data_IF_747610550709
#
_entry.id   IF_747610550709
#
_cell.length_a   1.000
_cell.length_b   1.000
_cell.length_c   1.000
_cell.angle_alpha   90.00
_cell.angle_beta   90.00
_cell.angle_gamma   90.00
#
_symmetry.space_group_name_H-M   'P 1'
#
loop_
_entity.id
_entity.type
_entity.pdbx_description
1 polymer ?
#
# COMPACT_ATOMS: atom_id res chain seq x y z
N UNK A 1 -29.43 -14.99 -49.70
CA UNK A 1 -27.78 -14.75 -49.20
C UNK A 1 -28.05 -14.06 -48.10
N UNK A 2 -28.55 -12.68 -48.14
CA UNK A 2 -27.84 -11.28 -46.99
C UNK A 2 -28.85 -11.65 -45.96
N UNK A 3 -29.81 -12.68 -45.70
CA UNK A 3 -30.20 -13.00 -43.90
C UNK A 3 -29.34 -14.36 -43.88
N UNK A 4 -28.96 -14.67 -44.24
CA UNK A 4 -27.70 -15.87 -43.26
C UNK A 4 -27.03 -15.54 -43.08
N UNK A 5 -26.19 -14.32 -43.33
CA UNK A 5 -25.27 -13.57 -43.09
C UNK A 5 -25.13 -13.07 -41.70
N UNK A 6 -26.31 -12.41 -41.37
CA UNK A 6 -26.74 -11.69 -40.24
C UNK A 6 -26.82 -12.83 -38.81
N UNK A 7 -27.01 -13.86 -39.29
CA UNK A 7 -27.15 -15.01 -38.13
C UNK A 7 -25.99 -15.52 -37.26
N UNK A 8 -24.58 -15.55 -38.47
CA UNK A 8 -23.51 -16.24 -37.85
C UNK A 8 -22.62 -15.06 -37.31
N UNK A 9 -23.31 -13.58 -37.61
CA UNK A 9 -22.69 -12.44 -37.17
C UNK A 9 -23.18 -12.26 -35.53
N UNK A 10 -24.55 -12.74 -35.23
CA UNK A 10 -25.47 -12.51 -33.56
C UNK A 10 -24.71 -13.40 -32.48
N UNK A 11 -23.84 -14.86 -33.22
CA UNK A 11 -23.37 -16.00 -32.61
C UNK A 11 -21.90 -15.52 -31.87
N UNK A 12 -20.94 -14.54 -32.35
CA UNK A 12 -20.10 -14.45 -32.41
C UNK A 12 -19.65 -13.40 -30.84
N UNK A 13 -20.88 -12.93 -30.46
CA UNK A 13 -20.28 -11.43 -29.65
C UNK A 13 -20.86 -12.18 -28.40
N UNK A 14 -21.23 -13.22 -27.81
CA UNK A 14 -21.55 -13.56 -26.16
C UNK A 14 -20.32 -14.39 -25.96
N UNK A 15 -18.99 -13.94 -26.00
CA UNK A 15 -17.58 -14.59 -24.77
C UNK A 15 -18.82 -14.23 -23.40
N UNK A 16 -19.40 -15.19 -22.75
CA UNK A 16 -20.12 -15.23 -21.65
C UNK A 16 -18.32 -15.90 -21.12
N UNK A 17 -17.49 -15.17 -20.06
CA UNK A 17 -16.43 -15.98 -19.72
C UNK A 17 -16.96 -15.54 -17.87
N UNK A 18 -17.47 -17.37 -17.76
CA UNK A 18 -18.14 -18.06 -17.16
C UNK A 18 -16.62 -17.66 -16.10
N UNK A 19 -16.54 -17.10 -15.08
CA UNK A 19 -15.04 -16.74 -14.45
C UNK A 19 -15.23 -17.46 -12.91
N UNK A 20 -14.30 -18.81 -12.65
CA UNK A 20 -14.48 -19.41 -11.92
C UNK A 20 -14.49 -18.95 -10.35
N UNK A 21 -15.07 -19.10 -9.96
CA UNK A 21 -15.56 -17.60 -8.50
C UNK A 21 -14.51 -17.94 -7.16
N UNK A 22 -14.01 -19.49 -7.54
CA UNK A 22 -13.04 -20.24 -6.91
C UNK A 22 -11.93 -19.26 -7.04
N UNK A 23 -11.13 -19.06 -8.33
CA UNK A 23 -10.38 -18.19 -8.74
C UNK A 23 -10.31 -16.96 -8.28
N UNK A 24 -11.33 -16.31 -8.78
CA UNK A 24 -11.52 -14.83 -8.08
C UNK A 24 -11.44 -14.85 -7.08
N UNK A 25 -11.93 -15.53 -6.01
CA UNK A 25 -11.73 -15.84 -4.39
C UNK A 25 -10.33 -15.78 -4.20
N UNK A 26 -9.46 -16.35 -4.77
CA UNK A 26 -7.67 -16.97 -4.54
C UNK A 26 -7.33 -15.82 -5.23
N UNK A 27 -7.54 -15.36 -6.03
CA UNK A 27 -6.85 -14.33 -6.54
C UNK A 27 -6.81 -12.72 -5.75
N UNK A 28 -8.10 -12.73 -5.48
CA UNK A 28 -8.39 -11.12 -4.45
C UNK A 28 -7.36 -11.80 -3.26
N UNK A 29 -7.54 -12.47 -2.45
CA UNK A 29 -6.79 -12.96 -1.61
C UNK A 29 -4.92 -13.20 -1.79
N UNK A 30 -4.55 -13.32 -2.75
CA UNK A 30 -2.99 -13.65 -3.36
C UNK A 30 -2.51 -12.35 -3.79
N UNK A 31 -3.60 -11.19 -3.65
CA UNK A 31 -3.17 -10.08 -4.42
C UNK A 31 -2.74 -9.52 -3.02
N UNK A 32 -3.57 -9.09 -2.03
CA UNK A 32 -3.60 -8.64 -0.86
C UNK A 32 -2.40 -9.52 0.08
N UNK A 33 -2.03 -10.52 0.53
CA UNK A 33 -0.86 -11.50 0.66
C UNK A 33 0.50 -11.04 0.01
N UNK A 34 0.94 -10.61 -1.60
CA UNK A 34 1.39 -10.31 -1.87
C UNK A 34 2.06 -8.90 -1.38
N UNK A 35 1.09 -7.55 -1.60
CA UNK A 35 0.75 -6.48 -0.92
C UNK A 35 1.70 -6.40 0.67
N UNK A 36 0.96 -7.55 1.34
CA UNK A 36 1.83 -7.26 2.72
C UNK A 36 2.94 -8.13 2.38
N UNK A 37 3.62 -8.99 2.27
CA UNK A 37 4.87 -9.36 1.72
C UNK A 37 6.12 -8.06 1.06
N UNK A 38 5.58 -7.38 -0.09
CA UNK A 38 6.00 -6.37 -0.41
C UNK A 38 6.32 -5.50 0.84
N UNK A 39 5.88 -5.06 1.08
CA UNK A 39 5.32 -3.62 2.47
C UNK A 39 6.27 -3.92 3.87
N UNK A 40 6.20 -5.10 3.91
CA UNK A 40 7.25 -6.12 4.95
C UNK A 40 8.43 -6.00 4.58
N UNK A 41 8.64 -6.09 3.57
CA UNK A 41 9.97 -6.65 2.86
C UNK A 41 10.76 -5.40 2.60
N UNK A 42 10.08 -4.37 2.42
CA UNK A 42 10.22 -2.93 2.46
C UNK A 42 10.78 -2.56 3.88
N UNK A 43 9.65 -3.09 4.95
CA UNK A 43 9.73 -2.41 5.88
C UNK A 43 11.25 -3.03 6.85
N UNK A 44 11.62 -4.81 6.36
CA UNK A 44 12.54 -5.66 6.89
C UNK A 44 13.92 -4.95 6.30
N UNK A 45 14.08 -4.42 5.21
CA UNK A 45 15.28 -3.56 4.83
C UNK A 45 15.20 -2.10 5.47
N UNK A 46 14.42 -2.12 5.16
CA UNK A 46 14.99 -0.66 6.66
C UNK A 46 15.31 -0.46 7.72
N UNK A 47 15.01 -1.42 8.25
CA UNK A 47 14.95 -1.45 9.88
C UNK A 47 16.33 -2.15 9.39
N UNK A 48 16.72 -3.34 8.96
CA UNK A 48 18.23 -3.83 8.89
C UNK A 48 19.19 -2.98 8.76
N UNK A 49 18.52 -2.09 7.79
CA UNK A 49 19.82 -0.94 7.38
C UNK A 49 19.86 0.22 7.93
N UNK A 50 18.62 0.79 8.54
CA UNK A 50 18.92 2.25 9.46
C UNK A 50 19.85 2.41 10.53
N UNK A 51 20.29 1.35 11.32
CA UNK A 51 20.89 1.57 12.65
C UNK A 51 22.66 1.82 11.86
N UNK A 52 22.91 1.16 11.20
CA UNK A 52 23.94 1.08 10.32
C UNK A 52 24.25 2.60 10.06
N UNK A 53 23.58 2.85 8.77
CA UNK A 53 23.29 3.78 8.49
C UNK A 53 22.95 5.32 9.17
N UNK A 54 22.84 5.15 10.23
CA UNK A 54 22.54 6.03 11.32
C UNK A 54 23.78 6.33 11.38
N UNK A 55 24.68 5.89 12.51
CA UNK A 55 26.04 5.47 13.04
C UNK A 55 26.81 6.31 12.06
N UNK A 56 26.83 6.16 10.51
CA UNK A 56 28.21 6.67 9.24
C UNK A 56 27.32 7.88 9.43
N UNK A 57 26.24 8.63 9.63
CA UNK A 57 25.30 9.82 9.12
C UNK A 57 25.78 10.74 10.35
N UNK A 58 25.85 12.22 9.53
CA UNK A 58 26.24 13.22 10.33
C UNK A 58 24.77 13.89 10.06
N UNK A 59 24.67 14.90 10.93
CA UNK A 59 23.26 15.72 10.81
C UNK A 59 22.01 15.19 10.54
N UNK A 60 21.25 16.05 9.61
CA UNK A 60 20.28 15.19 9.58
C UNK A 60 19.81 14.11 9.02
N UNK A 61 20.83 13.38 8.70
CA UNK A 61 20.46 12.31 7.87
C UNK A 61 20.84 11.05 9.12
N UNK A 62 21.27 11.63 10.32
CA UNK A 62 21.30 10.50 11.16
C UNK A 62 20.19 10.35 11.65
N UNK A 63 18.72 11.35 12.21
CA UNK A 63 17.76 11.59 11.99
C UNK A 63 16.86 11.36 11.09
N UNK A 64 17.03 10.96 9.55
CA UNK A 64 16.51 10.54 8.73
C UNK A 64 16.38 9.27 8.98
N UNK A 65 17.50 8.48 9.34
CA UNK A 65 17.85 7.05 9.47
C UNK A 65 16.96 6.26 10.73
N UNK A 66 16.94 7.14 12.00
CA UNK A 66 15.92 7.01 12.97
C UNK A 66 14.77 7.29 13.02
N UNK A 67 13.80 8.35 12.14
CA UNK A 67 12.63 8.05 12.11
C UNK A 67 12.48 7.02 10.62
N UNK A 68 13.59 6.47 9.95
CA UNK A 68 12.88 5.53 8.73
C UNK A 68 13.14 3.86 9.42
N UNK A 69 13.35 4.04 10.35
CA UNK A 69 13.24 2.62 11.28
C UNK A 69 12.08 2.85 12.14
N UNK A 70 11.90 4.06 12.71
CA UNK A 70 10.75 3.61 13.46
C UNK A 70 9.33 3.45 12.48
N UNK A 71 9.67 4.71 11.69
CA UNK A 71 8.50 4.39 10.81
C UNK A 71 8.15 2.65 9.93
N UNK A 72 9.32 2.17 9.46
CA UNK A 72 8.93 0.98 9.47
C UNK A 72 8.85 -0.26 10.43
N UNK A 73 9.08 -0.01 11.70
CA UNK A 73 8.56 -0.85 12.63
C UNK A 73 6.72 -0.67 12.96
N UNK A 74 6.45 0.48 12.59
CA UNK A 74 4.80 0.72 12.13
C UNK A 74 4.37 -0.17 11.13
N UNK A 75 5.15 -0.18 9.94
CA UNK A 75 4.89 -0.80 8.47
C UNK A 75 5.22 -2.12 9.05
N UNK A 76 5.85 -2.79 9.20
CA UNK A 76 5.90 -4.04 9.37
C UNK A 76 4.80 -4.77 10.54
N UNK A 77 4.54 -3.39 11.26
CA UNK A 77 3.22 -4.18 12.38
C UNK A 77 2.02 -4.47 11.57
N UNK A 78 1.88 -3.47 10.68
CA UNK A 78 1.05 -3.11 9.60
C UNK A 78 0.59 -4.29 8.87
N UNK A 79 1.63 -4.90 8.36
CA UNK A 79 2.40 -5.93 6.99
C UNK A 79 2.05 -7.38 7.60
N UNK A 80 2.16 -7.33 9.25
CA UNK A 80 2.33 -8.42 9.58
C UNK A 80 1.12 -8.73 10.58
N UNK A 81 0.15 -7.76 11.23
CA UNK A 81 -1.00 -8.15 11.70
C UNK A 81 -1.98 -8.01 10.61
N UNK A 82 -2.39 -7.76 8.68
CA UNK A 82 -2.65 -7.66 7.83
C UNK A 82 -2.50 -9.11 7.19
N UNK A 83 -1.57 -9.51 6.98
CA UNK A 83 -1.36 -11.04 6.65
C UNK A 83 -1.82 -11.72 7.38
N UNK A 84 -1.68 -11.91 8.76
CA UNK A 84 -2.37 -12.81 10.00
C UNK A 84 -3.64 -12.41 9.28
N UNK A 85 -4.78 -11.60 9.45
CA UNK A 85 -6.49 -11.15 9.12
C UNK A 85 -6.49 -11.51 7.62
N UNK A 86 -5.54 -11.59 7.23
CA UNK A 86 -5.83 -12.03 5.86
C UNK A 86 -6.21 -13.23 5.63
N UNK A 87 -5.06 -14.09 6.38
CA UNK A 87 -5.36 -15.69 6.18
C UNK A 87 -6.54 -16.29 7.15
N UNK A 88 -7.29 -15.80 8.04
CA UNK A 88 -8.20 -15.92 8.85
C UNK A 88 -9.41 -15.87 8.21
N UNK A 89 -9.52 -14.68 7.18
CA UNK A 89 -10.34 -14.26 6.29
C UNK A 89 -10.86 -15.11 5.06
N UNK A 90 -9.87 -15.88 4.62
CA UNK A 90 -9.21 -16.74 3.27
C UNK A 90 -10.32 -17.76 3.56
N UNK A 91 -9.92 -18.40 4.85
CA UNK A 91 -10.87 -19.22 5.70
C UNK A 91 -12.08 -20.18 5.58
N UNK A 92 -12.98 -18.40 5.75
CA UNK A 92 -14.25 -18.78 6.27
C UNK A 92 -15.08 -18.64 4.72
N UNK A 93 -16.38 -19.30 5.03
CA UNK A 93 -17.00 -19.44 4.67
C UNK A 93 -18.32 -18.17 3.76
N UNK A 94 -17.49 -17.69 2.52
CA UNK A 94 -17.60 -16.80 1.38
C UNK A 94 -18.81 -17.11 0.80
N UNK A 95 -19.17 -16.18 -0.53
CA UNK A 95 -20.22 -16.10 -1.16
C UNK A 95 -19.22 -14.92 -2.05
N UNK A 96 -20.16 -14.72 -3.46
CA UNK A 96 -19.73 -13.61 -4.02
C UNK A 96 -20.14 -12.21 -3.82
N UNK A 97 -21.18 -12.11 -3.14
CA UNK A 97 -21.53 -11.29 -2.14
C UNK A 97 -20.78 -10.84 -1.31
N UNK A 98 -20.28 -11.67 -0.34
CA UNK A 98 -19.67 -11.11 1.06
C UNK A 98 -18.24 -11.16 0.01
N UNK A 99 -17.47 -11.57 -0.83
CA UNK A 99 -16.54 -10.94 -1.42
C UNK A 99 -16.41 -10.14 -1.70
N UNK A 100 -17.37 -9.20 -2.57
CA UNK A 100 -17.47 -7.95 -3.24
C UNK A 100 -17.81 -6.62 -2.11
N UNK A 101 -18.77 -7.26 -1.14
CA UNK A 101 -18.34 -6.30 -0.15
C UNK A 101 -17.27 -5.74 0.83
N UNK A 102 -16.57 -7.58 0.57
CA UNK A 102 -14.70 -7.30 1.08
C UNK A 102 -14.09 -6.58 0.11
N UNK A 103 -14.09 -6.28 -0.92
CA UNK A 103 -13.34 -5.53 -2.17
C UNK A 103 -13.74 -4.28 -1.56
N UNK A 104 -15.33 -3.76 -1.72
CA UNK A 104 -15.34 -2.16 -1.52
C UNK A 104 -15.09 -1.38 0.11
N UNK A 105 -14.69 -2.67 0.57
CA UNK A 105 -14.02 -2.10 2.53
C UNK A 105 -12.84 -1.98 1.84
N UNK A 106 -11.89 -2.56 1.15
CA UNK A 106 -11.06 -2.76 0.66
C UNK A 106 -10.32 -1.61 0.08
N UNK A 107 -11.21 -1.52 -0.72
CA UNK A 107 -11.53 -0.15 -1.89
C UNK A 107 -10.88 1.49 -1.02
N UNK A 108 -12.23 1.50 0.18
CA UNK A 108 -12.18 2.84 0.78
C UNK A 108 -11.28 2.46 2.09
N UNK A 109 -10.34 1.46 2.34
CA UNK A 109 -9.62 1.53 2.84
C UNK A 109 -8.23 2.38 2.39
N UNK A 110 -8.27 1.72 1.29
CA UNK A 110 -6.86 2.23 0.74
C UNK A 110 -7.13 3.51 0.34
N UNK A 111 -7.91 4.63 -0.14
CA UNK A 111 -8.76 5.45 -0.33
C UNK A 111 -8.27 6.55 0.33
N UNK A 112 -8.91 5.57 1.65
CA UNK A 112 -8.81 6.96 3.08
C UNK A 112 -7.00 6.49 3.89
N UNK A 113 -6.27 6.05 3.13
CA UNK A 113 -4.88 5.43 3.61
C UNK A 113 -4.51 6.33 2.57
N UNK A 114 -4.55 6.69 1.43
CA UNK A 114 -3.65 7.34 0.35
C UNK A 114 -3.82 9.03 1.13
N UNK A 115 -5.27 9.56 1.60
CA UNK A 115 -5.43 10.61 1.59
C UNK A 115 -4.56 11.02 3.39
N UNK A 116 -3.97 9.80 4.16
CA UNK A 116 -3.16 10.20 5.24
C UNK A 116 -1.73 9.76 5.11
N UNK A 117 -1.58 9.07 3.71
CA UNK A 117 0.05 9.56 3.18
C UNK A 117 0.13 11.11 2.73
N UNK A 118 -1.07 11.45 1.74
CA UNK A 118 -0.49 12.73 1.74
C UNK A 118 -0.69 13.40 2.79
N UNK A 119 -1.29 13.63 3.70
CA UNK A 119 -1.48 14.74 4.79
C UNK A 119 0.45 14.12 5.85
N UNK A 120 0.73 13.07 5.56
CA UNK A 120 1.99 12.24 6.46
C UNK A 120 3.16 13.37 5.23
N UNK A 121 3.47 13.27 4.36
CA UNK A 121 4.01 14.55 3.27
C UNK A 121 3.44 15.75 4.00
N UNK A 122 2.33 16.34 3.89
CA UNK A 122 2.35 17.83 4.27
C UNK A 122 2.90 17.73 5.44
N UNK A 123 2.77 17.31 6.56
CA UNK A 123 3.50 17.34 7.84
C UNK A 123 4.95 17.04 7.85
N UNK A 124 5.18 16.10 6.92
CA UNK A 124 6.80 16.25 6.82
C UNK A 124 7.45 17.75 6.48
N UNK A 125 6.76 18.44 5.32
CA UNK A 125 7.15 19.42 4.65
C UNK A 125 7.17 20.46 5.67
N UNK A 126 5.87 20.02 6.47
CA UNK A 126 5.47 21.58 7.50
C UNK A 126 6.82 21.30 8.61
N UNK A 127 6.95 20.35 9.13
CA UNK A 127 8.17 19.84 10.05
C UNK A 127 9.58 20.46 9.51
N UNK A 128 9.90 20.63 8.12
CA UNK A 128 11.15 21.61 7.66
C UNK A 128 10.79 22.48 7.62
N UNK A 129 10.06 23.21 7.34
CA UNK A 129 9.79 24.55 6.85
C UNK A 129 9.66 25.41 8.83
N UNK A 130 9.11 24.91 9.64
CA UNK A 130 9.29 25.25 11.03
C UNK A 130 10.96 24.96 11.93
N UNK A 131 11.38 24.47 10.73
CA UNK A 131 12.70 24.17 11.37
C UNK A 131 13.66 25.48 11.36
N UNK A 132 13.55 26.09 10.13
CA UNK A 132 13.80 27.30 10.22
C UNK A 132 14.31 28.46 11.11
N UNK A 133 12.34 28.34 11.85
CA UNK A 133 12.79 29.37 12.87
C UNK A 133 13.41 28.92 14.44
N UNK A 134 14.13 27.41 14.77
CA UNK A 134 14.54 26.95 15.82
C UNK A 134 15.70 26.39 15.73
N UNK A 135 16.32 26.86 15.74
CA UNK A 135 17.78 26.13 15.39
C UNK A 135 18.23 25.14 16.02
N UNK A 136 18.13 24.78 17.51
CA UNK A 136 18.09 23.76 18.33
C UNK A 136 17.83 22.61 17.66
N UNK A 137 17.12 22.34 16.94
CA UNK A 137 16.15 21.09 16.61
C UNK A 137 15.68 21.35 14.80
N UNK A 138 17.19 21.87 14.07
CA UNK A 138 16.84 22.23 13.02
C UNK A 138 17.30 20.94 12.05
N UNK A 139 18.83 19.97 12.39
CA UNK A 139 18.89 18.99 11.93
C UNK A 139 17.34 17.67 12.02
N UNK A 140 17.43 17.97 13.14
CA UNK A 140 16.12 16.47 13.43
C UNK A 140 14.92 16.83 12.70
N UNK A 141 14.52 17.78 12.94
CA UNK A 141 13.13 18.47 12.16
C UNK A 141 13.17 18.23 10.81
N UNK A 142 14.41 18.40 9.98
CA UNK A 142 14.94 18.72 8.24
C UNK A 142 14.73 17.04 8.02
N UNK A 143 15.40 16.10 9.00
CA UNK A 143 15.84 14.51 8.72
C UNK A 143 14.41 14.20 9.04
N UNK A 144 13.96 14.41 10.30
CA UNK A 144 12.49 13.55 10.18
C UNK A 144 11.68 13.86 8.90
N UNK A 145 11.48 15.18 8.80
CA UNK A 145 10.63 15.53 7.85
C UNK A 145 10.77 14.63 6.68
N UNK A 146 11.88 14.88 6.07
CA UNK A 146 12.54 14.15 4.69
C UNK A 146 11.94 12.27 5.35
N UNK A 147 12.14 11.78 5.90
CA UNK A 147 11.96 10.28 6.55
C UNK A 147 10.76 10.40 6.15
N UNK A 148 10.02 10.89 6.70
CA UNK A 148 8.24 10.82 6.87
C UNK A 148 7.77 11.30 5.28
N UNK A 149 8.28 12.67 4.68
CA UNK A 149 7.53 12.38 3.02
C UNK A 149 8.05 11.58 2.63
N UNK A 150 9.06 10.51 2.37
CA UNK A 150 9.81 9.45 1.94
C UNK A 150 8.85 8.39 2.07
N UNK A 151 8.46 8.30 3.08
CA UNK A 151 7.77 7.30 3.68
C UNK A 151 6.14 7.31 2.79
N UNK A 152 5.51 8.68 3.48
CA UNK A 152 4.13 8.88 2.95
C UNK A 152 4.16 8.88 1.28
N UNK A 153 5.34 9.11 0.70
CA UNK A 153 5.55 9.30 -0.98
C UNK A 153 5.69 7.62 -1.09
N UNK A 154 6.33 6.56 -0.41
CA UNK A 154 6.07 4.87 -0.80
C UNK A 154 4.63 4.59 -0.76
N UNK A 155 4.32 4.77 0.81
CA UNK A 155 3.15 4.67 1.20
C UNK A 155 1.85 4.78 0.08
N UNK A 156 1.89 6.40 -0.13
CA UNK A 156 0.65 6.84 -1.59
C UNK A 156 0.91 5.79 -2.78
N UNK A 157 2.21 6.16 -3.30
CA UNK A 157 2.50 4.99 -4.56
C UNK A 157 2.04 3.49 -4.31
N UNK A 158 2.59 3.02 -3.16
CA UNK A 158 1.76 1.62 -2.91
C UNK A 158 0.58 0.84 -2.95
N UNK A 159 -0.54 1.90 -2.24
CA UNK A 159 -1.62 2.09 -2.07
C UNK A 159 -2.75 2.61 -3.18
N UNK A 160 -2.09 3.50 -4.08
CA UNK A 160 -2.68 3.87 -5.37
C UNK A 160 -2.44 2.62 -6.33
N UNK A 161 -1.00 1.91 -6.48
CA UNK A 161 -0.69 1.02 -7.27
C UNK A 161 -1.94 -0.40 -6.94
N UNK A 162 -2.20 -0.98 -5.63
CA UNK A 162 -2.75 -1.61 -4.90
C UNK A 162 -4.02 -1.09 -5.16
N UNK A 163 -4.89 -0.44 -5.44
CA UNK A 163 -6.28 0.25 -5.64
C UNK A 163 -6.28 -0.10 -7.24
N UNK A 164 -5.56 0.25 -8.16
CA UNK A 164 -6.00 -0.07 -9.52
C UNK A 164 -5.76 -1.82 -9.60
N UNK A 165 -4.48 -2.08 -8.92
CA UNK A 165 -4.85 -3.68 -9.08
C UNK A 165 -6.29 -4.28 -9.00
N UNK A 166 -6.73 -3.57 -7.99
CA UNK A 166 -8.05 -4.24 -7.40
C UNK A 166 -9.35 -3.67 -8.02
N UNK A 167 -9.39 -2.58 -8.83
CA UNK A 167 -10.08 -2.16 -9.94
C UNK A 167 -11.16 -2.67 -10.53
N UNK A 168 -10.44 -3.82 -10.91
CA UNK A 168 -11.10 -4.69 -11.90
C UNK A 168 -11.18 -6.76 -11.39
#
# INVERSE_FOLDING_TARGET
>A
MKQLFSVVLFFCILHFTAQDSLRIHNDFYKTQENAMKILGGWSAINIASSPFLKTTSTESWSHFHQMNFNWNLVNISIAGFGYMGLKKRKEKYWSLNSLEMDRNKLKKSLAVNMGLDAAYMVFGAVLKNRSLGNPLDLERNIGFGNSIILQGGFLFVFDGVFLLKNRH
#
